data_IF_014974835081
#
_entry.id   IF_014974835081
#
_cell.length_a   1.000
_cell.length_b   1.000
_cell.length_c   1.000
_cell.angle_alpha   90.00
_cell.angle_beta   90.00
_cell.angle_gamma   90.00
#
_symmetry.space_group_name_H-M   'P 1'
#
loop_
_entity.id
_entity.type
_entity.pdbx_description
1 polymer ?
#
# COMPACT_ATOMS: atom_id res chain seq x y z
N UNK A 1 -14.90 -1.31 9.31
CA UNK A 1 -15.32 -0.13 9.95
C UNK A 1 -15.05 0.73 8.57
N UNK A 2 -15.77 1.41 8.60
CA UNK A 2 -15.57 2.44 7.46
C UNK A 2 -15.14 3.56 7.75
N UNK A 3 -13.75 3.74 5.92
CA UNK A 3 -12.51 4.53 6.62
C UNK A 3 -12.64 5.69 6.63
N UNK A 4 -13.58 6.12 6.18
CA UNK A 4 -14.42 8.03 6.65
C UNK A 4 -14.93 8.27 7.97
N UNK A 5 -15.54 7.31 8.45
CA UNK A 5 -16.08 7.07 10.27
C UNK A 5 -14.64 7.39 11.23
N UNK A 6 -13.62 6.34 10.35
CA UNK A 6 -12.50 7.05 11.37
C UNK A 6 -12.04 8.15 11.39
N UNK A 7 -11.40 8.55 9.95
CA UNK A 7 -11.17 9.92 9.67
C UNK A 7 -11.99 10.62 10.60
N UNK A 8 -13.36 10.78 10.68
CA UNK A 8 -13.63 11.70 10.77
C UNK A 8 -13.71 11.67 12.47
N UNK A 9 -14.05 10.75 13.19
CA UNK A 9 -13.75 10.16 14.52
C UNK A 9 -11.86 11.15 15.36
N UNK A 10 -11.58 10.86 14.31
CA UNK A 10 -9.74 11.11 14.98
C UNK A 10 -9.54 12.70 14.48
N UNK A 11 -10.49 13.51 13.81
CA UNK A 11 -10.33 14.79 13.32
C UNK A 11 -11.24 15.28 14.02
N UNK A 12 -12.53 14.75 14.88
CA UNK A 12 -12.84 15.35 15.47
C UNK A 12 -12.70 15.71 16.97
N UNK A 13 -11.60 15.01 17.18
CA UNK A 13 -11.12 15.12 18.59
C UNK A 13 -9.68 16.12 18.84
N UNK A 14 -9.02 16.14 17.45
CA UNK A 14 -8.42 17.33 17.47
C UNK A 14 -8.87 18.55 17.43
N UNK A 15 -10.16 18.85 16.62
CA UNK A 15 -11.07 20.08 16.58
C UNK A 15 -11.35 20.03 18.01
N UNK A 16 -12.27 19.51 18.51
CA UNK A 16 -12.25 19.53 20.26
C UNK A 16 -11.16 20.11 21.05
N UNK A 17 -9.80 19.54 20.80
CA UNK A 17 -8.47 20.19 21.58
C UNK A 17 -8.54 21.45 21.06
N UNK A 18 -8.21 21.82 19.86
CA UNK A 18 -8.05 23.14 19.68
C UNK A 18 -9.23 24.17 19.79
N UNK A 19 -10.59 23.71 19.92
CA UNK A 19 -11.42 24.34 20.44
C UNK A 19 -10.90 24.94 22.13
N UNK A 20 -10.84 23.40 22.74
CA UNK A 20 -10.90 24.12 24.36
C UNK A 20 -9.89 24.66 24.55
N UNK A 21 -8.67 24.49 23.60
CA UNK A 21 -7.26 25.43 23.96
C UNK A 21 -7.10 26.84 23.59
N UNK A 22 -8.70 27.00 22.38
CA UNK A 22 -8.46 28.28 22.20
C UNK A 22 -9.44 29.39 23.28
N UNK A 23 -10.89 28.53 23.35
CA UNK A 23 -11.11 28.97 24.64
C UNK A 23 -10.93 29.19 25.78
N UNK A 24 -9.78 28.31 26.18
CA UNK A 24 -8.62 28.43 27.49
C UNK A 24 -7.76 29.77 27.06
N UNK A 25 -7.42 29.72 26.00
CA UNK A 25 -6.38 31.33 26.10
C UNK A 25 -7.58 32.35 25.99
N UNK A 26 -8.47 32.06 24.87
CA UNK A 26 -9.94 33.51 25.06
C UNK A 26 -9.87 33.85 26.63
N UNK A 27 -10.33 32.94 27.57
CA UNK A 27 -10.37 33.33 28.76
C UNK A 27 -9.21 33.90 30.08
N UNK A 28 -8.28 33.63 29.20
CA UNK A 28 -7.10 34.06 30.49
C UNK A 28 -5.97 35.39 29.48
N UNK A 29 -6.94 36.19 28.40
CA UNK A 29 -6.15 37.33 27.70
C UNK A 29 -4.93 36.49 26.95
N UNK A 30 -4.91 35.09 26.71
CA UNK A 30 -3.37 34.52 26.16
C UNK A 30 -3.04 34.51 24.76
N UNK A 31 -2.71 35.50 23.95
CA UNK A 31 -2.93 35.60 22.54
C UNK A 31 -2.33 34.33 21.88
N UNK A 32 -0.84 33.70 22.51
CA UNK A 32 -0.13 32.63 22.16
C UNK A 32 -0.78 31.24 22.20
N UNK A 33 -1.63 31.04 23.14
CA UNK A 33 -2.85 30.00 22.89
C UNK A 33 -3.57 30.08 21.85
N UNK A 34 -4.29 31.09 21.75
CA UNK A 34 -5.03 31.63 20.83
C UNK A 34 -4.44 31.17 19.05
N UNK A 35 -3.01 31.54 19.09
CA UNK A 35 -2.12 31.07 17.82
C UNK A 35 -1.72 29.92 17.94
N UNK A 36 -1.61 29.04 19.36
CA UNK A 36 -1.41 27.53 18.89
C UNK A 36 -2.46 26.99 18.96
N UNK A 37 -3.92 27.24 19.15
CA UNK A 37 -5.29 26.48 18.69
C UNK A 37 -5.39 26.62 17.16
N UNK A 38 -5.24 27.86 16.59
CA UNK A 38 -5.51 28.05 15.61
C UNK A 38 -4.59 27.45 14.76
N UNK A 39 -3.33 26.85 14.79
CA UNK A 39 -2.25 26.36 14.09
C UNK A 39 -2.40 24.94 14.13
N UNK A 40 -3.04 24.64 15.60
CA UNK A 40 -3.61 23.11 15.91
C UNK A 40 -4.69 22.90 14.34
N UNK A 41 -5.81 23.76 14.46
CA UNK A 41 -7.12 23.50 14.27
C UNK A 41 -6.60 23.54 12.76
N UNK A 42 -5.33 24.09 11.76
CA UNK A 42 -4.81 24.08 10.33
C UNK A 42 -4.34 22.88 10.67
N UNK A 43 -4.22 22.45 10.65
CA UNK A 43 -3.04 20.75 10.80
C UNK A 43 -4.12 19.82 11.32
N UNK A 44 -4.64 19.81 11.77
CA UNK A 44 -6.46 18.95 11.72
C UNK A 44 -6.62 18.96 10.34
N UNK A 45 -7.48 19.99 10.04
CA UNK A 45 -8.03 19.79 8.60
C UNK A 45 -7.63 19.68 7.38
N UNK A 46 -6.13 20.04 7.92
CA UNK A 46 -5.14 19.80 6.57
C UNK A 46 -5.21 18.23 6.50
N UNK A 47 -4.77 17.87 7.48
CA UNK A 47 -4.54 16.47 7.34
C UNK A 47 -5.95 15.54 7.73
N UNK A 48 -6.89 16.34 7.79
CA UNK A 48 -8.59 15.50 7.15
C UNK A 48 -8.72 15.78 5.50
N UNK A 49 -8.05 16.31 4.81
CA UNK A 49 -8.63 16.39 3.62
C UNK A 49 -7.44 15.24 3.18
N UNK A 50 -6.06 15.63 3.88
CA UNK A 50 -5.19 14.72 2.41
C UNK A 50 -5.41 12.78 3.14
N UNK A 51 -5.79 12.79 4.26
CA UNK A 51 -6.76 10.99 4.64
C UNK A 51 -7.81 10.62 3.62
N UNK A 52 -8.41 12.27 3.59
CA UNK A 52 -9.80 11.94 2.86
C UNK A 52 -9.12 11.44 1.32
N UNK A 53 -8.98 12.64 0.25
CA UNK A 53 -8.20 12.36 -0.54
C UNK A 53 -7.27 11.01 -0.93
N UNK A 54 -6.43 10.42 0.11
CA UNK A 54 -6.08 8.83 0.30
C UNK A 54 -6.93 8.62 0.05
N UNK A 55 -8.00 8.24 0.41
CA UNK A 55 -8.98 7.02 0.65
C UNK A 55 -9.66 7.28 -0.58
N UNK A 56 -9.96 8.48 -1.48
CA UNK A 56 -10.90 8.35 -2.78
C UNK A 56 -9.69 7.93 -3.43
N UNK A 57 -8.42 8.25 -3.24
CA UNK A 57 -7.64 7.65 -4.03
C UNK A 57 -7.45 6.08 -4.33
N UNK A 58 -7.23 5.51 -3.41
CA UNK A 58 -7.04 4.43 -3.03
C UNK A 58 -7.76 3.52 -3.59
N UNK A 59 -9.70 4.09 -2.71
CA UNK A 59 -10.96 3.34 -3.54
C UNK A 59 -10.43 3.13 -5.25
N UNK A 60 -10.17 4.84 -5.79
CA UNK A 60 -10.31 4.03 -7.17
C UNK A 60 -9.19 3.35 -7.85
N UNK A 61 -8.11 3.26 -7.30
CA UNK A 61 -6.91 2.86 -7.76
C UNK A 61 -7.21 1.22 -7.28
N UNK A 62 -7.58 0.65 -6.84
CA UNK A 62 -8.49 -0.23 -6.37
C UNK A 62 -9.24 -0.92 -7.53
N UNK A 63 -10.56 0.13 -7.77
CA UNK A 63 -11.76 -0.20 -8.76
C UNK A 63 -10.95 -0.24 -10.11
N UNK A 64 -9.87 0.82 -10.79
CA UNK A 64 -9.27 0.43 -11.55
C UNK A 64 -8.19 -0.75 -12.18
N UNK A 65 -7.63 -0.78 -11.17
CA UNK A 65 -6.69 -2.57 -10.72
C UNK A 65 -7.52 -3.27 -10.57
N UNK A 66 -8.94 -3.69 -10.40
CA UNK A 66 -9.39 -5.30 -10.08
C UNK A 66 -8.70 -6.07 -10.90
N UNK A 67 -8.40 -7.22 -10.82
CA UNK A 67 -7.65 -8.48 -10.89
C UNK A 67 -6.89 -8.37 -11.69
N UNK A 68 -5.90 -7.31 -11.65
CA UNK A 68 -4.39 -6.66 -12.36
C UNK A 68 -3.51 -7.70 -11.21
N UNK A 69 -2.88 -8.51 -12.18
CA UNK A 69 -1.41 -8.78 -11.71
C UNK A 69 -0.42 -8.22 -11.12
N UNK A 70 0.35 -8.14 -9.94
CA UNK A 70 1.12 -7.42 -9.44
C UNK A 70 2.61 -8.58 -9.00
N UNK A 71 3.47 -8.59 -9.61
CA UNK A 71 4.68 -8.87 -9.22
C UNK A 71 5.06 -8.24 -8.05
N UNK A 72 5.22 -8.63 -7.01
CA UNK A 72 6.41 -7.75 -5.85
C UNK A 72 7.92 -8.42 -5.26
N UNK A 73 8.65 -8.18 -5.96
CA UNK A 73 9.98 -8.69 -6.00
C UNK A 73 10.81 -7.87 -5.09
N UNK A 74 10.28 -6.87 -3.68
CA UNK A 74 11.30 -6.30 -2.83
C UNK A 74 12.68 -7.13 -2.19
N UNK A 75 13.52 -7.08 -3.13
CA UNK A 75 14.54 -8.33 -2.30
C UNK A 75 16.07 -7.61 -2.91
N UNK A 76 17.28 -8.39 -2.61
CA UNK A 76 18.56 -7.73 -2.45
C UNK A 76 18.66 -7.44 -3.90
N UNK A 77 19.34 -6.27 -4.35
CA UNK A 77 19.60 -5.43 -5.65
C UNK A 77 20.15 -6.44 -6.80
N UNK A 78 21.28 -7.10 -6.27
CA UNK A 78 21.41 -7.82 -7.05
C UNK A 78 20.70 -9.28 -7.61
N UNK A 79 19.50 -9.62 -6.97
CA UNK A 79 18.62 -10.49 -6.90
C UNK A 79 17.75 -9.39 -8.17
N UNK A 80 17.43 -8.78 -7.92
CA UNK A 80 16.23 -7.72 -8.67
C UNK A 80 17.11 -7.49 -9.91
N UNK A 81 18.28 -7.60 -9.87
CA UNK A 81 18.73 -7.29 -11.61
C UNK A 81 18.87 -8.74 -12.19
N UNK A 82 19.25 -10.06 -11.75
CA UNK A 82 18.27 -11.14 -11.98
C UNK A 82 16.85 -11.37 -12.85
N UNK A 83 16.23 -11.10 -11.62
CA UNK A 83 14.90 -11.07 -12.15
C UNK A 83 14.80 -10.19 -13.19
N UNK A 84 15.46 -8.76 -13.05
CA UNK A 84 14.68 -8.04 -14.36
C UNK A 84 15.39 -8.92 -16.20
N UNK A 85 16.57 -9.05 -15.73
CA UNK A 85 17.04 -9.89 -16.54
C UNK A 85 16.96 -11.03 -17.44
N UNK A 86 16.24 -12.12 -16.65
CA UNK A 86 16.29 -13.57 -16.68
C UNK A 86 15.07 -13.78 -16.68
N UNK A 87 13.88 -13.04 -16.02
CA UNK A 87 12.67 -13.72 -15.73
C UNK A 87 11.63 -12.50 -16.33
N UNK A 88 11.81 -11.03 -15.95
CA UNK A 88 11.02 -10.08 -16.36
C UNK A 88 9.79 -10.08 -18.06
N UNK A 89 11.27 -9.99 -18.71
CA UNK A 89 11.03 -9.99 -20.23
C UNK A 89 9.86 -11.28 -20.58
N UNK A 90 9.64 -12.29 -19.73
CA UNK A 90 9.16 -13.86 -19.96
C UNK A 90 7.64 -13.18 -19.03
N UNK A 91 7.34 -12.11 -18.67
CA UNK A 91 6.15 -12.15 -18.29
C UNK A 91 5.25 -11.24 -19.16
N UNK A 92 4.02 -11.50 -18.72
CA UNK A 92 3.15 -10.38 -19.77
C UNK A 92 2.68 -8.82 -19.18
N UNK A 93 3.01 -8.53 -20.20
CA UNK A 93 3.56 -6.78 -19.99
C UNK A 93 1.60 -6.17 -18.94
N UNK A 94 0.81 -6.86 -19.02
CA UNK A 94 -0.20 -6.36 -18.27
C UNK A 94 -0.20 -6.61 -16.76
N UNK A 95 1.39 -7.63 -16.33
CA UNK A 95 1.82 -7.60 -14.82
C UNK A 95 2.17 -6.32 -14.53
N UNK A 96 1.71 -5.61 -13.17
CA UNK A 96 2.66 -4.21 -12.61
C UNK A 96 3.84 -5.50 -11.83
N UNK A 97 4.66 -4.18 -11.89
CA UNK A 97 5.70 -4.32 -10.99
C UNK A 97 5.99 -3.53 -9.52
N UNK A 98 6.84 -4.12 -8.66
CA UNK A 98 7.00 -3.29 -7.59
C UNK A 98 8.52 -4.21 -6.86
N UNK A 99 9.37 -3.21 -6.81
CA UNK A 99 10.39 -3.61 -5.66
C UNK A 99 11.37 -2.88 -5.26
N UNK A 100 12.01 -2.92 -4.37
CA UNK A 100 13.06 -2.01 -4.05
C UNK A 100 14.47 -1.16 -4.60
N UNK A 101 14.62 0.15 -4.61
CA UNK A 101 15.32 0.99 -4.69
C UNK A 101 16.27 1.81 -3.52
N UNK A 102 17.05 0.48 -3.00
CA UNK A 102 17.73 1.39 -1.62
C UNK A 102 16.32 0.62 -0.12
N UNK A 103 16.00 1.91 0.34
CA UNK A 103 15.41 2.04 1.23
C UNK A 103 13.79 2.21 0.83
N UNK A 104 13.62 2.87 -0.33
CA UNK A 104 12.01 3.04 -1.33
C UNK A 104 11.95 1.99 -2.01
N UNK A 105 10.33 1.44 -2.07
CA UNK A 105 9.70 1.12 -2.59
C UNK A 105 9.58 2.04 -3.86
N UNK A 106 9.57 0.92 -4.96
CA UNK A 106 9.40 1.24 -6.95
C UNK A 106 8.48 0.68 -7.99
N UNK A 107 8.04 1.23 -8.62
CA UNK A 107 7.91 0.50 -9.67
C UNK A 107 6.44 1.16 -10.18
N UNK A 108 5.11 -0.17 -10.46
CA UNK A 108 4.03 0.85 -11.30
C UNK A 108 2.94 1.15 -10.26
N UNK A 109 3.16 1.22 -8.93
CA UNK A 109 2.07 1.58 -7.64
C UNK A 109 2.69 2.33 -6.68
N UNK A 110 2.64 3.28 -6.48
CA UNK A 110 2.49 3.95 -5.73
C UNK A 110 2.89 3.40 -4.08
N UNK A 111 4.05 4.01 -3.49
CA UNK A 111 4.55 3.36 -2.08
C UNK A 111 3.47 2.78 -0.63
N UNK A 112 2.61 3.93 -0.97
CA UNK A 112 1.30 4.32 -0.09
C UNK A 112 0.29 2.89 -0.40
N UNK A 113 -0.20 2.84 -1.27
CA UNK A 113 -1.19 1.52 -1.66
C UNK A 113 -0.60 0.47 -1.60
N UNK A 114 0.43 0.55 -1.47
CA UNK A 114 1.47 -1.28 -1.61
C UNK A 114 1.61 -1.08 0.39
N UNK A 115 2.09 -0.36 0.98
CA UNK A 115 1.28 -0.50 2.28
C UNK A 115 0.49 -0.57 2.70
N UNK A 116 -0.66 -0.26 2.08
CA UNK A 116 -2.51 -0.69 2.44
C UNK A 116 -2.31 -2.01 2.21
N UNK A 117 -2.21 -2.30 1.22
CA UNK A 117 -2.06 -3.79 0.37
C UNK A 117 -1.45 -4.48 1.56
N UNK A 118 -0.65 -4.63 1.67
CA UNK A 118 0.16 -5.30 3.21
C UNK A 118 -0.81 -5.34 4.15
N UNK A 119 -1.50 -4.31 4.59
CA UNK A 119 -2.35 -4.19 6.39
C UNK A 119 -3.28 -5.19 5.61
N UNK A 120 -3.60 -5.65 4.45
CA UNK A 120 -4.97 -6.33 4.24
C UNK A 120 -4.92 -7.70 4.11
N UNK A 121 -3.72 -8.27 3.89
CA UNK A 121 -3.05 -10.00 3.75
C UNK A 121 -1.51 -9.58 4.61
N UNK A 122 -1.52 -9.90 5.95
CA UNK A 122 -0.37 -9.66 6.99
C UNK A 122 0.64 -11.22 6.40
N UNK A 123 0.05 -11.73 5.63
CA UNK A 123 0.79 -13.09 5.07
C UNK A 123 2.00 -12.12 3.73
N UNK A 124 1.98 -11.37 3.34
CA UNK A 124 2.78 -10.90 2.40
C UNK A 124 3.84 -9.89 3.08
N UNK A 125 5.25 -10.13 3.31
CA UNK A 125 6.41 -10.28 3.89
C UNK A 125 7.17 -9.18 2.53
N UNK A 126 7.97 -8.17 3.85
CA UNK A 126 8.18 -7.19 3.04
C UNK A 126 9.70 -7.12 2.10
N UNK A 127 10.39 -8.63 2.21
CA UNK A 127 11.06 -8.98 1.79
C UNK A 127 11.23 -10.35 0.70
N UNK A 128 9.99 -10.71 0.57
CA UNK A 128 9.61 -12.03 -0.10
C UNK A 128 8.83 -11.49 -1.15
N UNK A 129 9.52 -12.29 -2.75
CA UNK A 129 8.88 -12.14 -3.95
C UNK A 129 7.76 -13.28 -3.90
N UNK A 130 6.86 -12.60 -4.16
CA UNK A 130 5.23 -12.98 -4.37
C UNK A 130 4.59 -12.53 -5.84
N UNK A 131 3.77 -12.84 -6.12
CA UNK A 131 2.31 -12.76 -6.85
C UNK A 131 1.31 -12.35 -6.04
N UNK A 132 0.57 -11.41 -6.43
CA UNK A 132 -0.38 -10.82 -5.74
C UNK A 132 -1.40 -10.51 -6.61
N UNK A 133 -3.15 -10.51 -6.85
CA UNK A 133 -4.32 -10.55 -7.59
C UNK A 133 -5.18 -9.72 -6.20
N UNK A 134 -5.52 -8.56 -6.76
CA UNK A 134 -6.34 -7.99 -6.08
C UNK A 134 -7.82 -8.25 -6.40
N UNK A 135 -8.36 -8.73 -5.30
CA UNK A 135 -10.11 -8.97 -5.85
C UNK A 135 -10.61 -8.88 -4.73
N UNK A 136 -11.58 -7.62 -4.98
CA UNK A 136 -13.28 -7.33 -3.70
C UNK A 136 -12.06 -6.84 -2.30
N UNK A 137 -10.79 -6.00 -2.74
CA UNK A 137 -10.28 -5.44 -1.14
C UNK A 137 -9.59 -6.62 -0.81
N UNK A 138 -9.47 -7.65 -1.12
CA UNK A 138 -8.71 -8.73 -0.51
C UNK A 138 -7.58 -8.93 -1.99
N UNK A 139 -6.88 -9.99 -1.00
CA UNK A 139 -5.44 -10.10 -2.08
C UNK A 139 -5.53 -11.47 -1.85
N UNK A 140 -5.17 -12.42 -3.08
CA UNK A 140 -4.93 -13.48 -3.11
C UNK A 140 -3.16 -13.36 -3.44
N UNK A 141 -2.27 -14.06 -2.92
CA UNK A 141 -0.96 -14.15 -2.68
C UNK A 141 -0.36 -15.71 -3.23
N UNK A 142 0.63 -15.33 -4.31
CA UNK A 142 1.38 -16.77 -3.92
C UNK A 142 3.10 -16.48 -4.00
N UNK A 143 3.69 -16.84 -2.50
CA UNK A 143 4.72 -16.36 -2.50
C UNK A 143 5.67 -17.20 -3.92
N UNK A 144 6.88 -16.96 -3.94
CA UNK A 144 7.73 -16.84 -4.84
C UNK A 144 8.85 -17.10 -4.29
N UNK A 145 9.38 -17.70 -3.52
CA UNK A 145 10.61 -17.68 -2.42
C UNK A 145 11.82 -18.52 -2.70
N UNK A 146 11.68 -19.47 -4.50
CA UNK A 146 12.62 -20.06 -5.39
C UNK A 146 13.44 -18.43 -5.29
N UNK A 147 12.75 -16.90 -6.22
CA UNK A 147 13.10 -16.28 -6.51
C UNK A 147 14.45 -15.08 -5.90
N UNK A 148 14.47 -15.86 -4.23
CA UNK A 148 15.39 -15.44 -3.55
C UNK A 148 16.77 -15.61 -3.74
N UNK A 149 16.69 -16.96 -4.07
CA UNK A 149 17.88 -17.38 -4.48
C UNK A 149 18.54 -18.01 -5.91
N UNK A 150 17.60 -16.98 -7.01
CA UNK A 150 18.11 -17.37 -8.13
C UNK A 150 19.28 -16.93 -8.82
N UNK A 151 20.18 -16.37 -8.08
CA UNK A 151 21.48 -16.13 -7.94
C UNK A 151 22.15 -17.18 -8.00
N UNK A 152 21.88 -18.23 -7.68
CA UNK A 152 22.55 -20.06 -7.10
C UNK A 152 21.81 -20.75 -7.69
N UNK A 153 20.59 -20.96 -7.74
CA UNK A 153 19.38 -21.94 -7.95
C UNK A 153 19.24 -21.58 -9.57
N UNK A 154 18.95 -22.49 -10.59
CA UNK A 154 18.39 -22.30 -11.80
C UNK A 154 16.82 -22.78 -11.36
N UNK A 155 15.96 -21.57 -11.60
CA UNK A 155 14.65 -21.84 -11.34
C UNK A 155 14.29 -21.43 -12.65
N UNK A 156 13.06 -22.76 -12.39
CA UNK A 156 12.22 -23.12 -13.59
C UNK A 156 11.18 -22.23 -14.10
N UNK A 157 11.35 -21.14 -15.16
CA UNK A 157 10.81 -20.34 -15.36
C UNK A 157 9.38 -21.13 -16.21
N UNK A 158 9.09 -21.90 -16.59
CA UNK A 158 7.62 -22.63 -17.19
C UNK A 158 7.05 -22.71 -15.89
N UNK A 159 7.50 -23.62 -15.12
CA UNK A 159 6.89 -23.47 -13.78
C UNK A 159 6.12 -22.39 -13.04
N UNK A 160 7.27 -20.94 -12.96
CA UNK A 160 6.47 -19.94 -12.85
C UNK A 160 5.75 -19.24 -13.35
N UNK A 161 5.51 -19.35 -14.63
CA UNK A 161 4.68 -18.71 -15.44
C UNK A 161 3.09 -19.59 -15.23
N UNK A 162 3.14 -20.75 -15.60
CA UNK A 162 2.07 -21.54 -14.95
C UNK A 162 1.62 -21.36 -13.43
N UNK A 163 2.32 -20.89 -12.32
CA UNK A 163 1.88 -20.28 -11.08
C UNK A 163 1.07 -18.76 -11.66
N UNK A 164 1.77 -17.91 -12.26
CA UNK A 164 1.02 -16.74 -12.72
C UNK A 164 -0.05 -17.18 -13.27
N UNK A 165 -0.57 -18.09 -14.13
CA UNK A 165 -1.51 -18.11 -14.72
C UNK A 165 -2.55 -18.78 -13.72
N UNK A 166 -1.77 -19.21 -12.55
CA UNK A 166 -2.98 -20.19 -11.70
C UNK A 166 -3.69 -18.72 -10.84
N UNK A 167 -2.71 -17.68 -10.29
CA UNK A 167 -3.09 -17.15 -9.66
C UNK A 167 -4.23 -16.09 -10.77
N UNK A 168 -3.97 -15.54 -11.95
CA UNK A 168 -4.68 -15.46 -13.03
C UNK A 168 -6.21 -15.92 -12.96
N UNK A 169 -5.99 -16.92 -13.14
CA UNK A 169 -7.32 -18.15 -12.86
C UNK A 169 -7.94 -18.50 -11.44
N UNK A 170 -7.29 -17.53 -10.44
CA UNK A 170 -8.08 -18.37 -9.46
C UNK A 170 -9.60 -17.51 -9.53
N UNK A 171 -10.37 -18.19 -8.85
CA UNK A 171 -11.71 -17.61 -8.76
C UNK A 171 -12.06 -16.60 -7.90
N UNK A 172 -12.90 -15.74 -8.16
CA UNK A 172 -12.80 -14.51 -7.06
C UNK A 172 -13.59 -15.13 -5.94
N UNK A 173 -13.42 -16.44 -5.11
CA UNK A 173 -13.92 -16.65 -3.60
C UNK A 173 -13.63 -15.60 -2.52
N UNK A 174 -14.59 -15.15 -2.34
CA UNK A 174 -14.98 -14.14 -0.94
C UNK A 174 -14.63 -15.20 -0.30
N UNK A 175 -13.34 -15.29 0.32
CA UNK A 175 -13.14 -15.82 1.98
C UNK A 175 -14.22 -15.14 3.07
N UNK A 176 -15.63 -15.54 2.97
CA UNK A 176 -16.75 -14.92 3.73
C UNK A 176 -16.43 -15.17 5.30
#
# INVERSE_FOLDING_TARGET
MNKYLSIIKSNSIGILIAIGIFYWGFANEGYVRMGMAILILFIVIKTGIDDFNYAIELENWIKTNQEKLILFYPTKKSIQEKIKTDFIHKIPYEVMEVYYDGPKLIGDIKPSIVMEIMKWNPNIKVNQPAILKIVNKSVVMEALDELKRIDKVNVDFQKLLERIDKVKRTPNTVLK
#
